data_IF_856561617884
#
_entry.id   IF_856561617884
#
_cell.length_a   1.000
_cell.length_b   1.000
_cell.length_c   1.000
_cell.angle_alpha   90.00
_cell.angle_beta   90.00
_cell.angle_gamma   90.00
#
_symmetry.space_group_name_H-M   'P 1'
#
loop_
_entity.id
_entity.type
_entity.pdbx_description
1 polymer ?
#
# COMPACT_ATOMS: atom_id res chain seq x y z
N UNK A 1 -14.61 -12.65 8.28
CA UNK A 1 -14.73 -13.22 7.11
C UNK A 1 -13.67 -12.74 6.11
N UNK A 2 -12.76 -13.36 5.86
CA UNK A 2 -11.51 -13.35 4.88
C UNK A 2 -11.94 -12.53 3.67
N UNK A 3 -11.36 -11.36 3.59
CA UNK A 3 -11.32 -10.78 2.12
C UNK A 3 -10.85 -11.96 1.32
N UNK A 4 -12.17 -11.58 0.10
CA UNK A 4 -11.79 -12.16 -1.50
C UNK A 4 -10.84 -10.92 -2.25
N UNK A 5 -9.83 -11.04 -2.01
CA UNK A 5 -8.68 -10.19 -2.33
C UNK A 5 -8.48 -9.97 -4.11
N UNK A 6 -8.88 -10.90 -4.79
CA UNK A 6 -9.25 -10.28 -6.53
C UNK A 6 -10.41 -9.93 -6.81
N UNK A 7 -11.43 -10.01 -6.05
CA UNK A 7 -12.83 -9.41 -5.74
C UNK A 7 -12.49 -7.83 -5.53
N UNK A 8 -12.04 -7.61 -4.31
CA UNK A 8 -11.25 -6.29 -4.25
C UNK A 8 -10.41 -5.77 -5.10
N UNK A 9 -9.30 -6.51 -5.64
CA UNK A 9 -8.42 -5.68 -6.32
C UNK A 9 -9.22 -5.11 -7.66
N UNK A 10 -9.90 -6.32 -8.28
CA UNK A 10 -10.81 -5.91 -9.53
C UNK A 10 -11.82 -4.70 -9.69
N UNK A 11 -12.38 -4.21 -7.93
CA UNK A 11 -12.95 -3.56 -7.63
C UNK A 11 -12.47 -1.62 -7.24
N UNK A 12 -11.11 -2.04 -6.80
CA UNK A 12 -10.37 -0.84 -6.85
C UNK A 12 -9.12 -0.58 -8.11
N UNK A 13 -9.22 -1.63 -8.87
CA UNK A 13 -9.24 -1.11 -10.46
C UNK A 13 -10.12 -0.05 -11.28
N UNK A 14 -11.18 -0.16 -10.77
CA UNK A 14 -12.39 0.64 -11.81
C UNK A 14 -12.62 1.53 -10.99
N UNK A 15 -12.50 1.64 -9.57
CA UNK A 15 -12.57 2.77 -8.73
C UNK A 15 -11.52 4.11 -9.17
N UNK A 16 -10.48 3.54 -9.28
CA UNK A 16 -9.19 4.05 -9.61
C UNK A 16 -8.90 4.41 -11.35
N UNK A 17 -10.01 3.98 -11.82
CA UNK A 17 -9.50 3.74 -13.23
C UNK A 17 -8.40 3.26 -13.91
N UNK A 18 -7.82 2.16 -13.07
CA UNK A 18 -6.84 1.24 -13.80
C UNK A 18 -6.73 0.34 -14.54
N UNK A 19 -6.17 0.43 -15.94
CA UNK A 19 -6.62 0.01 -16.90
C UNK A 19 -5.67 -1.06 -18.04
N UNK A 20 -5.98 -1.83 -18.68
CA UNK A 20 -4.94 -2.35 -19.56
C UNK A 20 -3.54 -1.86 -20.16
N UNK A 21 -3.93 -0.74 -20.50
CA UNK A 21 -3.12 0.71 -21.23
C UNK A 21 -1.85 0.92 -20.03
N UNK A 22 -2.50 1.34 -18.58
CA UNK A 22 -1.70 1.76 -17.70
C UNK A 22 -0.95 0.45 -17.02
N UNK A 23 -1.28 -0.77 -16.92
CA UNK A 23 -0.51 -2.40 -17.12
C UNK A 23 0.57 -2.42 -18.08
N UNK A 24 0.38 -2.10 -19.73
CA UNK A 24 1.38 -2.06 -20.37
C UNK A 24 2.46 -0.87 -20.31
N UNK A 25 2.27 0.65 -19.84
CA UNK A 25 3.09 1.54 -19.45
C UNK A 25 3.91 0.69 -18.42
N UNK A 26 2.90 0.59 -17.53
CA UNK A 26 4.35 -0.23 -16.23
C UNK A 26 5.13 -0.87 -16.68
N UNK A 27 4.57 -1.94 -17.42
CA UNK A 27 5.45 -3.22 -17.90
C UNK A 27 7.03 -2.59 -18.96
N UNK A 28 6.75 -1.30 -19.86
CA UNK A 28 7.02 -1.11 -20.72
C UNK A 28 8.89 -0.38 -19.86
N UNK A 29 8.40 0.29 -18.74
CA UNK A 29 9.03 0.87 -17.99
C UNK A 29 9.92 0.21 -16.70
N UNK A 30 9.46 -1.52 -17.02
CA UNK A 30 10.21 -1.95 -15.37
C UNK A 30 11.47 -2.07 -15.37
N UNK A 31 11.98 -1.92 -16.94
CA UNK A 31 14.28 -1.67 -16.02
C UNK A 31 14.26 0.13 -15.79
N UNK A 32 13.40 0.87 -15.77
CA UNK A 32 13.43 2.30 -15.41
C UNK A 32 13.35 2.10 -13.67
N UNK A 33 11.80 1.52 -13.43
CA UNK A 33 11.07 1.07 -12.18
C UNK A 33 12.82 0.52 -11.03
N UNK A 34 13.05 -0.90 -11.52
CA UNK A 34 14.15 -1.31 -11.09
C UNK A 34 15.49 -0.51 -10.87
N UNK A 35 15.84 0.85 -11.89
CA UNK A 35 16.92 1.41 -11.65
C UNK A 35 16.64 2.51 -10.67
N UNK A 36 15.29 2.34 -10.39
CA UNK A 36 15.33 4.13 -9.29
C UNK A 36 14.65 3.52 -8.16
N UNK A 37 14.80 2.18 -7.86
CA UNK A 37 13.90 1.96 -6.55
C UNK A 37 14.59 1.80 -5.54
N UNK A 38 15.87 1.60 -5.16
CA UNK A 38 16.97 2.67 -4.45
C UNK A 38 17.11 3.35 -3.86
N UNK A 39 16.75 4.85 -4.88
CA UNK A 39 16.91 6.17 -4.71
C UNK A 39 15.59 6.32 -3.95
N UNK A 40 14.42 5.83 -4.57
CA UNK A 40 12.97 6.26 -4.03
C UNK A 40 12.66 5.09 -2.61
N UNK A 41 13.95 4.25 -2.37
CA UNK A 41 13.74 3.80 -0.64
C UNK A 41 14.47 4.33 -0.16
N UNK A 42 15.47 5.17 -0.26
CA UNK A 42 16.42 6.11 0.14
C UNK A 42 15.69 7.37 0.61
N UNK A 43 14.83 8.14 0.06
CA UNK A 43 13.91 9.08 0.02
C UNK A 43 12.66 8.57 1.32
N UNK A 44 12.27 7.49 1.01
CA UNK A 44 11.19 7.08 1.92
C UNK A 44 11.44 7.01 3.59
N UNK A 45 12.91 6.03 3.49
CA UNK A 45 13.22 6.45 4.73
C UNK A 45 13.67 7.20 5.60
N UNK A 46 14.71 8.26 4.55
CA UNK A 46 14.51 9.50 5.33
C UNK A 46 13.44 10.44 5.90
N UNK A 47 12.38 10.31 5.26
CA UNK A 47 10.90 10.88 5.06
C UNK A 47 10.79 10.65 6.86
N UNK A 48 10.33 8.82 7.10
CA UNK A 48 10.17 8.39 7.97
C UNK A 48 10.99 8.97 9.18
N UNK A 49 12.40 8.45 8.96
CA UNK A 49 13.28 9.28 9.94
C UNK A 49 12.94 10.00 10.62
N UNK A 50 12.19 11.47 9.87
CA UNK A 50 11.61 12.45 10.31
C UNK A 50 11.04 12.59 11.77
N UNK A 51 9.96 11.59 11.57
CA UNK A 51 9.01 11.28 12.65
C UNK A 51 9.71 10.43 13.79
N UNK A 52 9.36 11.10 14.96
CA UNK A 52 10.08 9.99 16.20
C UNK A 52 9.83 8.79 16.39
N UNK A 53 8.00 8.51 16.66
CA UNK A 53 7.75 7.36 16.46
C UNK A 53 7.85 6.22 15.64
N UNK A 54 8.05 6.76 14.43
CA UNK A 54 8.50 6.01 12.72
C UNK A 54 10.10 5.70 12.97
N UNK A 55 11.03 6.67 13.19
CA UNK A 55 12.32 6.42 13.63
C UNK A 55 12.40 5.50 14.73
N UNK A 56 11.58 5.53 15.54
CA UNK A 56 11.43 4.50 16.59
C UNK A 56 11.34 3.22 16.30
N UNK A 57 10.19 2.93 15.16
CA UNK A 57 9.80 1.53 14.41
C UNK A 57 10.90 0.97 14.07
N UNK A 58 11.29 2.37 12.85
CA UNK A 58 12.16 1.93 12.08
C UNK A 58 13.13 1.13 12.47
N UNK A 59 14.09 1.68 13.70
CA UNK A 59 15.46 1.88 13.80
C UNK A 59 15.32 0.39 15.22
N UNK A 60 14.27 -0.22 15.72
CA UNK A 60 13.97 -1.15 16.61
C UNK A 60 14.84 -2.13 17.21
N UNK A 61 15.64 -2.47 16.01
CA UNK A 61 16.55 -3.73 16.15
C UNK A 61 17.58 -3.17 14.77
N UNK A 62 18.84 -3.40 15.30
CA UNK A 62 20.11 -3.64 14.51
C UNK A 62 19.70 -4.46 12.97
N UNK A 63 20.57 -3.40 11.85
CA UNK A 63 20.13 -4.21 10.32
C UNK A 63 18.45 -4.14 9.85
N UNK A 64 17.46 -3.35 10.85
CA UNK A 64 16.07 -3.42 10.44
C UNK A 64 16.10 -2.35 9.29
N UNK A 65 16.65 -1.61 9.54
CA UNK A 65 16.33 -0.59 8.23
C UNK A 65 16.61 -0.68 6.77
N UNK A 66 17.85 -1.57 6.92
CA UNK A 66 18.43 -2.59 5.64
C UNK A 66 17.42 -3.08 4.69
N UNK A 67 16.97 -4.48 6.26
CA UNK A 67 15.91 -5.37 5.70
C UNK A 67 14.80 -4.79 4.89
N UNK A 68 14.43 -3.48 5.58
CA UNK A 68 13.25 -2.65 5.57
C UNK A 68 13.09 -1.87 3.79
N UNK A 69 14.41 -1.40 3.68
CA UNK A 69 15.17 -0.61 2.14
C UNK A 69 14.77 -1.86 1.05
N UNK A 70 15.74 -3.56 1.16
CA UNK A 70 15.58 -4.22 0.28
C UNK A 70 13.60 -4.41 0.43
N UNK A 71 13.08 -4.52 1.23
CA UNK A 71 11.82 -5.19 1.06
C UNK A 71 10.92 -4.00 0.08
N UNK A 72 11.20 -2.95 0.46
CA UNK A 72 10.65 -1.72 -0.46
C UNK A 72 11.47 -1.74 -1.75
N UNK A 73 12.50 -2.12 -2.03
CA UNK A 73 12.73 -1.78 -3.51
C UNK A 73 12.32 -3.20 -4.39
N UNK A 74 12.26 -4.29 -3.26
CA UNK A 74 11.13 -5.61 -4.17
C UNK A 74 9.60 -4.66 -4.07
N UNK A 75 8.82 -4.57 -3.35
CA UNK A 75 7.27 -3.98 -3.26
C UNK A 75 7.27 -2.99 -4.67
N UNK A 76 8.57 -2.26 -4.35
CA UNK A 76 8.29 -0.70 -5.63
C UNK A 76 8.39 -1.46 -7.08
N UNK A 77 9.56 -2.65 -7.17
CA UNK A 77 9.66 -3.40 -8.62
C UNK A 77 8.53 -4.19 -8.87
N UNK A 78 7.64 -4.57 -8.42
CA UNK A 78 6.67 -5.04 -8.43
C UNK A 78 5.36 -4.57 -9.15
N UNK A 79 5.74 -3.21 -8.71
CA UNK A 79 4.67 -2.69 -9.16
C UNK A 79 4.82 -2.46 -10.83
N UNK A 80 5.56 -2.89 -11.37
CA UNK A 80 6.08 -2.49 -12.61
C UNK A 80 6.28 -4.03 -12.94
N UNK A 81 7.02 -5.27 -12.68
CA UNK A 81 7.19 -6.37 -13.24
C UNK A 81 5.66 -7.61 -12.53
N UNK A 82 5.34 -6.94 -12.02
CA UNK A 82 4.32 -8.12 -11.24
C UNK A 82 3.13 -7.76 -11.94
N UNK A 83 2.75 -6.98 -12.92
CA UNK A 83 1.63 -7.08 -14.08
C UNK A 83 2.08 -8.45 -14.79
N UNK A 84 2.86 -8.81 -14.96
CA UNK A 84 2.59 -10.36 -15.45
C UNK A 84 2.46 -11.43 -14.72
N UNK A 85 1.77 -11.07 -13.45
CA UNK A 85 1.19 -11.47 -12.28
C UNK A 85 0.23 -11.41 -11.75
N UNK A 86 -0.51 -9.97 -12.50
CA UNK A 86 -2.08 -9.11 -12.32
C UNK A 86 -3.45 -10.41 -12.05
N UNK A 87 -3.81 -10.27 -10.76
CA UNK A 87 -4.51 -11.22 -10.65
C UNK A 87 -4.69 -11.54 -9.33
N UNK A 88 -5.22 -12.54 -9.00
CA UNK A 88 -4.73 -13.23 -7.45
C UNK A 88 -3.77 -13.12 -6.68
N UNK A 89 -2.17 -13.73 -7.83
CA UNK A 89 -1.35 -13.61 -7.25
C UNK A 89 -1.05 -12.18 -6.31
N UNK A 90 -1.03 -11.54 -7.38
CA UNK A 90 -0.52 -9.89 -6.95
C UNK A 90 -1.82 -9.05 -5.68
N UNK A 91 -3.03 -9.51 -6.14
CA UNK A 91 -3.92 -9.44 -4.65
C UNK A 91 -3.32 -9.93 -3.38
N UNK A 92 -3.48 -11.22 -3.47
CA UNK A 92 -2.75 -11.68 -2.68
C UNK A 92 -1.44 -11.17 -1.69
N UNK A 93 -0.34 -10.97 -2.74
CA UNK A 93 0.51 -10.53 -2.45
C UNK A 93 0.59 -8.72 -1.52
N UNK A 94 -0.77 -8.28 -2.15
CA UNK A 94 -0.72 -6.45 -1.59
C UNK A 94 -1.11 -6.83 -0.15
N UNK A 95 -2.29 -7.71 -0.12
CA UNK A 95 -3.16 -8.28 0.87
C UNK A 95 -2.03 -8.47 2.21
N UNK A 96 -1.35 -9.28 1.81
CA UNK A 96 -0.05 -9.81 2.74
C UNK A 96 1.12 -8.73 3.21
N UNK A 97 1.19 -7.68 2.39
CA UNK A 97 2.06 -6.47 2.96
C UNK A 97 0.63 -5.63 3.97
N UNK A 98 0.06 -5.48 3.54
CA UNK A 98 -0.95 -4.93 4.60
C UNK A 98 -1.84 -5.52 5.94
N UNK A 99 -1.57 -7.01 6.05
CA UNK A 99 -1.28 -7.78 7.02
C UNK A 99 0.06 -7.21 7.98
N UNK A 100 0.76 -7.39 7.55
CA UNK A 100 2.10 -7.09 8.01
C UNK A 100 2.51 -5.66 8.58
N UNK A 101 1.92 -4.17 7.68
CA UNK A 101 1.69 -3.34 8.60
C UNK A 101 0.61 -3.25 10.07
N UNK A 102 -0.32 -4.42 10.00
CA UNK A 102 -1.35 -4.30 10.95
C UNK A 102 -0.14 -5.26 12.11
N UNK A 103 0.43 -6.20 12.26
CA UNK A 103 1.10 -6.88 12.91
C UNK A 103 1.96 -6.07 13.42
N UNK A 104 2.58 -5.09 13.13
CA UNK A 104 3.66 -4.07 13.43
C UNK A 104 3.22 -2.80 14.25
N UNK A 105 1.87 -2.96 14.09
CA UNK A 105 1.15 -1.35 14.68
C UNK A 105 1.33 0.11 14.30
N UNK A 106 1.84 -0.34 12.73
CA UNK A 106 1.82 1.25 11.65
C UNK A 106 0.67 1.87 11.23
N UNK A 107 0.13 2.67 12.11
CA UNK A 107 -1.10 3.18 11.84
C UNK A 107 -1.78 4.02 10.66
N UNK A 108 -2.89 3.91 10.13
CA UNK A 108 -3.39 4.12 8.88
C UNK A 108 -2.64 6.18 8.70
N UNK A 109 -2.65 6.64 9.97
CA UNK A 109 -1.94 8.25 10.23
C UNK A 109 -0.58 8.10 9.76
N UNK A 110 0.26 6.99 9.45
CA UNK A 110 1.64 7.37 8.96
C UNK A 110 1.89 6.39 7.51
N UNK A 111 0.53 5.56 7.29
CA UNK A 111 0.78 4.95 6.34
C UNK A 111 0.67 5.57 4.86
N UNK A 112 -0.99 7.09 5.52
CA UNK A 112 -1.50 7.62 3.66
C UNK A 112 -0.33 8.52 3.45
N UNK A 113 0.08 9.63 4.72
CA UNK A 113 1.17 10.24 4.34
C UNK A 113 2.72 9.83 3.71
N UNK A 114 2.49 8.82 3.73
CA UNK A 114 4.07 8.05 3.27
C UNK A 114 3.83 7.22 2.05
N UNK A 115 2.59 6.63 1.76
CA UNK A 115 2.44 6.77 0.11
C UNK A 115 2.08 7.97 -0.54
N UNK A 116 1.80 8.69 0.20
CA UNK A 116 2.07 10.20 -0.80
C UNK A 116 3.52 10.90 -0.88
N UNK A 117 4.26 10.79 -0.49
CA UNK A 117 5.68 10.59 -0.28
C UNK A 117 6.06 10.35 -1.25
N UNK A 118 6.01 9.05 -1.51
CA UNK A 118 6.05 7.90 -2.66
C UNK A 118 5.49 8.55 -3.73
N UNK A 119 4.76 8.87 -3.68
CA UNK A 119 4.17 9.11 -5.47
C UNK A 119 4.77 10.49 -5.55
N UNK A 120 5.25 11.39 -4.67
CA UNK A 120 5.27 12.74 -5.03
C UNK A 120 7.15 12.68 -5.31
N UNK A 121 7.87 12.33 -4.73
CA UNK A 121 9.11 11.46 -5.14
C UNK A 121 9.53 11.30 -6.47
N UNK A 122 8.65 10.10 -6.83
CA UNK A 122 8.44 9.68 -7.81
C UNK A 122 8.25 10.52 -9.40
N UNK A 123 6.79 11.80 -8.95
CA UNK A 123 6.42 12.29 -9.74
C UNK A 123 7.72 13.66 -10.27
N UNK A 124 8.93 13.94 -9.11
CA UNK A 124 9.76 14.58 -9.28
C UNK A 124 10.98 14.07 -10.16
N UNK A 125 11.14 12.83 -10.02
CA UNK A 125 11.52 11.79 -10.85
C UNK A 125 11.84 11.70 -12.19
N UNK A 126 10.75 11.22 -12.42
CA UNK A 126 9.99 11.17 -13.95
C UNK A 126 9.90 12.65 -14.32
N UNK A 127 9.60 13.80 -13.62
CA UNK A 127 9.75 15.21 -14.17
C UNK A 127 10.86 15.47 -14.69
N UNK A 128 12.13 14.76 -13.83
CA UNK A 128 13.50 15.48 -14.02
C UNK A 128 13.95 14.80 -15.35
N UNK A 129 13.75 13.36 -15.61
CA UNK A 129 13.82 12.90 -16.57
C UNK A 129 13.14 12.78 -17.59
N UNK A 130 12.21 13.59 -17.92
CA UNK A 130 11.11 14.05 -19.51
C UNK A 130 10.55 12.97 -19.74
N UNK A 131 9.90 12.12 -18.46
CA UNK A 131 9.09 10.53 -18.57
C UNK A 131 7.79 11.24 -18.58
N UNK A 132 7.03 10.35 -19.08
CA UNK A 132 5.65 10.84 -19.93
C UNK A 132 4.51 10.98 -18.85
N UNK A 133 3.48 12.00 -18.66
CA UNK A 133 2.70 11.91 -18.35
C UNK A 133 1.31 10.97 -17.61
N UNK A 134 1.19 10.05 -18.19
CA UNK A 134 0.77 8.69 -18.67
C UNK A 134 1.35 7.54 -17.62
N UNK A 135 2.96 7.71 -17.26
CA UNK A 135 3.51 6.87 -16.62
C UNK A 135 3.01 7.50 -15.28
N UNK A 136 3.52 8.61 -15.04
CA UNK A 136 2.86 9.34 -13.89
C UNK A 136 1.63 8.90 -13.03
N UNK A 137 0.79 8.58 -14.04
CA UNK A 137 -0.81 8.97 -13.60
C UNK A 137 -0.71 6.94 -13.36
N UNK A 138 -0.13 6.22 -14.16
CA UNK A 138 -0.03 4.72 -13.90
C UNK A 138 0.49 4.54 -12.54
N UNK A 139 1.49 5.06 -12.52
CA UNK A 139 1.89 4.56 -11.03
C UNK A 139 1.25 5.32 -10.01
N UNK A 140 0.65 6.65 -10.19
CA UNK A 140 -0.22 7.24 -8.77
C UNK A 140 -1.71 6.16 -8.75
N UNK A 141 -2.22 5.96 -10.06
CA UNK A 141 -3.11 4.40 -9.79
C UNK A 141 -2.83 3.47 -8.86
N UNK A 142 -1.75 2.74 -9.50
CA UNK A 142 -1.51 1.47 -8.52
C UNK A 142 -0.87 1.91 -7.42
N UNK A 143 -0.23 2.88 -7.25
CA UNK A 143 -0.29 3.23 -5.77
C UNK A 143 -1.08 3.21 -4.85
N UNK A 144 -2.37 3.88 -5.09
CA UNK A 144 -3.58 3.66 -4.75
C UNK A 144 -4.58 2.50 -4.44
N UNK A 145 -3.88 1.89 -5.10
CA UNK A 145 -4.53 0.56 -5.30
C UNK A 145 -3.98 0.03 -3.53
N UNK A 146 -2.41 -0.20 -3.63
CA UNK A 146 -1.72 -0.56 -3.09
C UNK A 146 -1.92 -0.13 -1.90
N UNK A 147 -2.32 1.23 -1.66
CA UNK A 147 -3.07 1.49 -0.28
C UNK A 147 -4.24 1.45 0.46
N UNK A 148 -4.78 1.54 -0.89
CA UNK A 148 -6.22 0.41 -0.44
C UNK A 148 -6.81 -0.79 0.17
N UNK A 149 -5.38 -1.57 -0.40
CA UNK A 149 -5.10 -2.97 0.47
C UNK A 149 -4.35 -2.96 1.55
N UNK A 150 -3.55 -1.89 2.24
CA UNK A 150 -3.16 -1.83 3.72
C UNK A 150 -4.58 -1.02 3.84
N UNK A 151 -4.99 -0.09 4.17
CA UNK A 151 -6.39 0.43 4.71
C UNK A 151 -7.38 -0.62 4.95
N UNK A 152 -7.51 -1.25 3.59
CA UNK A 152 -8.88 -2.53 3.90
C UNK A 152 -8.28 -3.61 4.89
N UNK A 153 -6.66 -3.85 4.81
CA UNK A 153 -6.57 -4.90 5.80
C UNK A 153 -6.71 -4.52 7.98
N UNK A 154 -6.13 -3.06 7.57
CA UNK A 154 -7.09 -2.64 9.46
C UNK A 154 -8.89 -2.72 9.67
N UNK A 155 -9.45 -2.73 8.49
CA UNK A 155 -10.47 -2.87 8.63
C UNK A 155 -11.16 -4.02 9.08
N UNK A 156 -10.19 -5.04 7.80
CA UNK A 156 -11.13 -6.39 8.43
C UNK A 156 -10.62 -7.27 9.38
N UNK A 157 -9.17 -7.11 9.41
CA UNK A 157 -8.68 -7.90 11.13
C UNK A 157 -9.00 -7.01 12.17
N UNK A 158 -9.33 -5.52 12.09
CA UNK A 158 -9.74 -5.57 13.57
C UNK A 158 -11.17 -5.73 14.07
N UNK A 159 -12.13 -5.97 12.53
CA UNK A 159 -13.22 -6.63 13.07
C UNK A 159 -13.37 -7.82 13.01
N UNK A 160 -12.38 -8.83 12.48
CA UNK A 160 -11.93 -10.09 12.76
C UNK A 160 -11.37 -10.57 14.57
N UNK A 161 -11.11 -9.47 14.61
CA UNK A 161 -10.45 -9.47 16.14
C UNK A 161 -11.44 -9.58 17.24
N UNK A 162 -12.17 -8.00 16.76
CA UNK A 162 -13.27 -8.46 18.05
C UNK A 162 -14.51 -9.22 17.88
N UNK A 163 -14.84 -10.01 16.66
CA UNK A 163 -16.01 -10.86 16.32
C UNK A 163 -15.27 -12.23 16.95
N UNK A 164 -13.94 -12.41 17.11
CA UNK A 164 -13.24 -13.69 17.67
C UNK A 164 -13.42 -13.52 19.03
N UNK A 165 -13.32 -12.28 19.42
CA UNK A 165 -13.07 -12.62 21.29
C UNK A 165 -14.49 -11.94 21.74
N UNK A 166 -15.27 -11.40 20.99
CA UNK A 166 -16.79 -11.13 21.67
C UNK A 166 -17.81 -12.08 21.39
N UNK A 167 -17.28 -13.25 20.16
CA UNK A 167 -18.58 -13.97 19.59
C UNK A 167 -20.05 -13.54 19.08
N UNK A 168 -19.59 -12.46 18.74
CA UNK A 168 -20.54 -11.62 18.04
C UNK A 168 -20.66 -11.74 16.74
N UNK A 169 -22.30 -11.02 16.16
CA UNK A 169 -22.31 -11.32 14.92
C UNK A 169 -22.00 -10.42 14.17
N UNK A 170 -21.84 -10.48 12.46
CA UNK A 170 -21.32 -9.37 12.02
C UNK A 170 -21.91 -8.13 11.68
N UNK A 171 -23.65 -9.39 11.41
CA UNK A 171 -24.57 -8.01 11.14
C UNK A 171 -24.82 -6.86 12.91
N UNK A 172 -24.74 -7.45 13.93
CA UNK A 172 -24.58 -6.66 15.12
C UNK A 172 -23.13 -5.57 15.15
N UNK A 173 -22.00 -6.21 14.92
CA UNK A 173 -20.65 -5.58 14.86
C UNK A 173 -21.11 -4.24 13.64
N UNK A 174 -21.66 -4.59 12.26
CA UNK A 174 -21.59 -3.39 11.57
C UNK A 174 -23.05 -2.38 12.44
N UNK A 175 -24.18 -2.92 12.67
CA UNK A 175 -25.00 -1.94 13.68
C UNK A 175 -24.48 -1.05 14.48
N UNK A 176 -23.46 -1.36 15.21
CA UNK A 176 -22.80 -0.97 16.50
C UNK A 176 -22.05 0.13 15.85
N UNK A 177 -21.22 -0.22 15.01
CA UNK A 177 -20.29 1.00 14.17
C UNK A 177 -21.19 1.94 13.48
N UNK A 178 -22.37 1.51 12.90
CA UNK A 178 -22.98 2.41 12.53
C UNK A 178 -23.37 3.34 13.58
N UNK A 179 -24.44 3.29 14.73
CA UNK A 179 -25.10 3.48 15.59
C UNK A 179 -23.97 4.39 16.62
N UNK A 180 -22.63 4.03 16.59
CA UNK A 180 -21.66 4.71 17.41
C UNK A 180 -20.99 6.00 16.78
N UNK A 181 -21.01 5.30 15.34
CA UNK A 181 -20.32 6.78 14.11
C UNK A 181 -21.76 7.64 14.47
N UNK A 182 -23.15 7.63 13.97
CA UNK A 182 -24.20 9.07 14.99
C UNK A 182 -23.97 9.21 15.62
N UNK A 183 -22.98 9.20 17.26
CA UNK A 183 -23.24 9.73 18.09
C UNK A 183 -22.10 10.21 19.05
N UNK A 184 -21.39 10.36 17.49
CA UNK A 184 -19.92 11.46 17.50
C UNK A 184 -19.50 12.49 17.09
N UNK A 185 -20.89 13.49 17.78
CA UNK A 185 -21.05 15.17 17.09
C UNK A 185 -19.97 15.66 17.66
#
# INVERSE_FOLDING_TARGET
>A
MAIDTLAFMTTMENRFGFTSEDKSILQANAAWGEEIAAEMAAHFYEYLGRDAEMNGIINATEGRVQRLTDTFIKWFGEMFTGIDNWGAVYAQRRWQIGVVHVKVGIQPQHIVPAMSTVINEVAKKLKAEGKSEELKDALGRICMIDLAFIEQSYVDISASAVLQETGWSSALLKRLISTGAASIN
#
